data_IF_306557090969
#
_entry.id   IF_306557090969
#
_cell.length_a   1.000
_cell.length_b   1.000
_cell.length_c   1.000
_cell.angle_alpha   90.00
_cell.angle_beta   90.00
_cell.angle_gamma   90.00
#
_symmetry.space_group_name_H-M   'P 1'
#
loop_
_entity.id
_entity.type
_entity.pdbx_description
1 polymer ?
#
# COMPACT_ATOMS: atom_id res chain seq x y z
N UNK A 1 -34.57 -35.90 23.64
CA UNK A 1 -34.19 -36.05 22.85
C UNK A 1 -32.75 -34.63 23.24
N UNK A 2 -31.99 -34.79 23.93
CA UNK A 2 -31.21 -34.01 24.72
C UNK A 2 -30.12 -33.11 23.25
N UNK A 3 -30.10 -32.07 22.76
CA UNK A 3 -29.51 -31.92 21.47
C UNK A 3 -28.42 -31.56 21.95
N UNK A 4 -26.91 -31.85 21.84
CA UNK A 4 -25.58 -32.03 21.89
C UNK A 4 -25.42 -30.78 22.44
N UNK A 5 -25.17 -29.18 23.05
CA UNK A 5 -24.80 -28.19 23.08
C UNK A 5 -23.26 -28.08 22.91
N UNK A 6 -22.77 -29.09 23.33
CA UNK A 6 -21.23 -29.04 22.65
C UNK A 6 -21.09 -29.22 21.40
N UNK A 7 -21.08 -29.87 20.68
CA UNK A 7 -21.32 -29.80 19.21
C UNK A 7 -21.48 -28.37 18.91
N UNK A 8 -22.28 -27.94 18.72
CA UNK A 8 -23.18 -26.59 18.68
C UNK A 8 -21.65 -25.40 19.09
N UNK A 9 -20.97 -25.68 20.64
CA UNK A 9 -20.30 -24.66 20.90
C UNK A 9 -18.91 -25.02 19.99
N UNK A 10 -18.76 -26.03 19.59
CA UNK A 10 -17.32 -26.19 19.05
C UNK A 10 -17.23 -25.76 17.25
N UNK A 11 -18.03 -26.23 17.22
CA UNK A 11 -18.65 -25.11 15.22
C UNK A 11 -18.37 -23.85 15.17
N UNK A 12 -19.16 -23.17 16.20
CA UNK A 12 -18.92 -21.69 16.46
C UNK A 12 -18.05 -21.19 16.17
N UNK A 13 -17.00 -21.83 17.41
CA UNK A 13 -15.34 -21.32 17.74
C UNK A 13 -14.34 -22.10 16.56
N UNK A 14 -14.91 -22.85 15.86
CA UNK A 14 -14.51 -23.00 14.65
C UNK A 14 -14.39 -22.42 13.30
N UNK A 15 -15.83 -21.84 13.23
CA UNK A 15 -16.02 -20.53 12.67
C UNK A 15 -15.19 -19.37 12.88
N UNK A 16 -15.08 -19.11 13.77
CA UNK A 16 -14.80 -17.63 14.80
C UNK A 16 -13.22 -18.15 14.25
N UNK A 17 -12.50 -19.16 14.36
CA UNK A 17 -11.51 -18.95 14.03
C UNK A 17 -10.79 -19.21 12.66
N UNK A 18 -11.81 -19.79 12.00
CA UNK A 18 -11.43 -19.58 10.35
C UNK A 18 -11.89 -17.98 10.08
N UNK A 19 -12.89 -17.38 10.79
CA UNK A 19 -12.53 -15.56 10.38
C UNK A 19 -11.40 -14.72 10.43
N UNK A 20 -11.01 -15.00 11.65
CA UNK A 20 -10.07 -14.77 12.10
C UNK A 20 -8.65 -15.08 11.77
N UNK A 21 -8.50 -16.16 11.09
CA UNK A 21 -7.60 -16.63 10.52
C UNK A 21 -7.51 -15.34 9.22
N UNK A 22 -8.94 -15.61 8.74
CA UNK A 22 -8.75 -15.31 7.12
C UNK A 22 -9.03 -13.41 7.49
N UNK A 23 -9.23 -12.93 8.65
CA UNK A 23 -9.15 -11.34 9.17
C UNK A 23 -7.38 -11.19 8.97
N UNK A 24 -6.50 -11.88 9.55
CA UNK A 24 -5.09 -11.77 9.84
C UNK A 24 -4.05 -12.06 8.45
N UNK A 25 -5.20 -12.11 7.42
CA UNK A 25 -4.42 -12.95 6.12
C UNK A 25 -4.59 -11.80 5.10
N UNK A 26 -5.57 -10.54 5.27
CA UNK A 26 -5.74 -9.64 4.85
C UNK A 26 -5.36 -8.48 4.86
N UNK A 27 -4.61 -8.45 5.52
CA UNK A 27 -3.78 -6.66 6.45
C UNK A 27 -2.09 -7.24 6.32
N UNK A 28 -1.57 -8.34 5.87
CA UNK A 28 -0.11 -8.24 5.65
C UNK A 28 0.19 -8.37 4.04
N UNK A 29 0.26 -7.64 3.44
CA UNK A 29 1.22 -7.61 2.09
C UNK A 29 2.13 -8.28 2.27
N UNK A 30 2.20 -9.62 1.24
CA UNK A 30 3.45 -10.22 1.22
C UNK A 30 4.28 -9.97 0.72
N UNK A 31 5.39 -10.65 1.38
CA UNK A 31 6.86 -10.37 0.86
C UNK A 31 7.00 -9.75 -0.33
N UNK A 32 6.09 -10.30 -1.41
CA UNK A 32 6.51 -9.99 -2.57
C UNK A 32 5.83 -9.08 -2.93
N UNK A 33 4.54 -8.59 -2.58
CA UNK A 33 3.74 -7.01 -2.49
C UNK A 33 4.60 -6.04 -2.22
N UNK A 34 5.21 -6.35 -1.23
CA UNK A 34 5.65 -5.04 -0.42
C UNK A 34 7.47 -4.80 -1.55
N UNK A 35 7.82 -5.71 -1.72
CA UNK A 35 8.96 -5.49 -2.99
C UNK A 35 8.80 -4.76 -3.97
N UNK A 36 7.70 -5.14 -4.59
CA UNK A 36 7.26 -4.89 -6.25
C UNK A 36 6.87 -3.03 -5.36
N UNK A 37 5.41 -3.07 -4.61
CA UNK A 37 5.49 -1.45 -4.38
C UNK A 37 6.69 -1.01 -3.99
N UNK A 38 7.78 -1.36 -2.98
CA UNK A 38 9.55 -0.35 -3.03
C UNK A 38 10.14 -0.12 -4.98
N UNK A 39 9.94 -1.31 -5.66
CA UNK A 39 10.58 -1.16 -6.84
C UNK A 39 9.65 0.18 -7.37
N UNK A 40 8.45 -0.11 -7.82
CA UNK A 40 7.70 0.80 -8.01
C UNK A 40 7.69 2.58 -7.48
N UNK A 41 8.02 2.54 -6.31
CA UNK A 41 8.38 3.86 -5.91
C UNK A 41 9.94 4.27 -6.69
N UNK A 42 11.23 3.28 -6.45
CA UNK A 42 12.29 3.25 -6.91
C UNK A 42 12.39 3.92 -8.51
N UNK A 43 11.27 3.13 -9.28
CA UNK A 43 11.14 3.62 -10.28
C UNK A 43 10.92 5.22 -10.88
N UNK A 44 9.92 5.60 -9.68
CA UNK A 44 9.62 6.92 -9.54
C UNK A 44 10.83 7.78 -9.72
N UNK A 45 11.79 7.62 -8.95
CA UNK A 45 12.78 8.49 -8.37
C UNK A 45 13.79 8.48 -9.18
N UNK A 46 13.84 7.80 -10.34
CA UNK A 46 14.78 7.33 -11.51
C UNK A 46 13.98 8.25 -12.53
N UNK A 47 12.55 8.19 -12.61
CA UNK A 47 11.65 9.18 -13.79
C UNK A 47 12.01 10.53 -13.31
N UNK A 48 11.51 10.97 -12.08
CA UNK A 48 12.17 11.79 -11.70
C UNK A 48 13.75 12.67 -11.30
N UNK A 49 14.82 11.92 -12.01
CA UNK A 49 15.95 11.97 -12.03
C UNK A 49 16.63 12.69 -10.30
N UNK A 50 15.99 11.91 -9.37
CA UNK A 50 16.24 12.03 -8.07
C UNK A 50 16.56 11.26 -7.17
N UNK A 51 17.30 9.98 -8.02
CA UNK A 51 17.35 8.68 -7.24
C UNK A 51 18.70 8.66 -7.04
N UNK A 52 19.16 9.59 -6.69
CA UNK A 52 20.80 9.79 -7.03
C UNK A 52 21.28 11.09 -5.38
N UNK A 53 20.02 11.57 -5.14
CA UNK A 53 20.20 12.99 -3.99
C UNK A 53 19.95 11.82 -2.62
N UNK A 54 21.07 12.59 -1.70
CA UNK A 54 20.79 12.35 -0.45
C UNK A 54 19.51 11.59 0.19
N UNK A 55 19.49 10.60 1.55
CA UNK A 55 18.48 10.35 1.58
C UNK A 55 17.54 11.28 2.52
N UNK A 56 18.20 11.89 3.07
CA UNK A 56 17.71 13.13 4.20
C UNK A 56 17.04 14.50 3.21
N UNK A 57 17.34 14.73 2.05
CA UNK A 57 17.15 15.53 1.30
C UNK A 57 15.67 14.72 0.55
N UNK A 58 15.86 13.52 0.10
CA UNK A 58 14.19 12.98 -0.26
C UNK A 58 13.21 12.77 1.10
N UNK A 59 13.71 12.68 1.91
CA UNK A 59 12.84 12.56 2.93
C UNK A 59 12.22 13.50 3.56
N UNK A 60 13.06 14.72 3.18
CA UNK A 60 12.41 16.04 3.60
C UNK A 60 11.28 16.75 2.13
N UNK A 61 11.91 16.06 0.90
CA UNK A 61 11.04 16.65 -0.18
C UNK A 61 9.85 15.71 0.34
N UNK A 62 9.15 14.37 0.80
CA UNK A 62 8.42 13.30 1.21
C UNK A 62 7.76 14.23 2.15
N UNK A 63 8.41 14.54 3.04
CA UNK A 63 7.80 15.59 4.20
C UNK A 63 6.94 16.67 3.67
N UNK A 64 7.57 17.14 2.99
CA UNK A 64 6.90 18.72 2.51
C UNK A 64 5.71 18.35 1.59
N UNK A 65 5.42 17.03 0.98
CA UNK A 65 4.48 16.42 0.19
C UNK A 65 3.00 16.68 1.50
N UNK A 66 2.88 16.47 2.54
CA UNK A 66 2.41 16.55 3.45
C UNK A 66 1.52 18.10 3.50
N UNK A 67 2.20 19.36 3.21
CA UNK A 67 2.03 20.49 3.24
C UNK A 67 1.32 21.01 1.68
N UNK A 68 1.46 20.28 0.70
CA UNK A 68 0.92 20.52 -0.25
C UNK A 68 -0.63 20.44 -0.06
N UNK A 69 -1.43 21.78 -0.55
CA UNK A 69 -2.58 22.17 -0.81
C UNK A 69 -3.46 21.19 -1.57
N UNK A 70 -4.51 20.81 -1.29
CA UNK A 70 -5.02 19.72 -2.38
C UNK A 70 -5.54 20.49 -3.46
N UNK A 71 -5.65 21.81 -3.79
CA UNK A 71 -5.64 22.03 -5.43
C UNK A 71 -4.40 22.17 -6.30
N UNK A 72 -3.34 21.99 -5.03
CA UNK A 72 -2.35 21.63 -6.29
C UNK A 72 -1.97 20.41 -5.97
N UNK A 73 -3.03 19.01 -6.07
CA UNK A 73 -2.35 17.97 -6.26
C UNK A 73 -3.06 17.68 -6.97
N UNK A 74 -4.02 18.30 -7.69
CA UNK A 74 -4.69 18.01 -8.85
C UNK A 74 -3.65 18.07 -10.12
N UNK A 75 -2.52 19.35 -10.12
CA UNK A 75 -2.01 19.61 -11.17
C UNK A 75 -0.54 19.09 -10.58
N UNK A 76 -0.06 18.60 -9.70
CA UNK A 76 0.61 17.32 -9.50
C UNK A 76 0.40 15.92 -10.15
N UNK A 77 -0.92 15.55 -10.16
CA UNK A 77 -0.95 14.16 -10.96
C UNK A 77 -1.72 14.65 -12.47
N UNK A 78 -1.67 15.68 -13.03
CA UNK A 78 -1.91 15.72 -14.38
C UNK A 78 -0.33 16.05 -14.70
N UNK A 79 0.85 17.10 -14.00
CA UNK A 79 2.30 16.71 -14.45
C UNK A 79 2.97 15.39 -14.45
N UNK A 80 2.34 14.37 -13.80
CA UNK A 80 3.25 12.87 -13.22
C UNK A 80 2.13 12.25 -14.71
N UNK A 81 0.58 12.51 -15.12
CA UNK A 81 -0.04 12.15 -16.44
C UNK A 81 1.03 12.45 -17.63
N UNK A 82 1.38 13.76 -17.47
CA UNK A 82 2.08 13.90 -18.81
C UNK A 82 3.59 13.35 -18.98
N UNK A 83 4.12 13.02 -18.38
CA UNK A 83 5.61 12.85 -18.47
C UNK A 83 5.34 11.08 -18.29
N UNK A 84 4.36 10.41 -18.03
CA UNK A 84 3.96 9.11 -18.49
C UNK A 84 4.22 9.51 -19.66
N UNK A 85 2.72 9.74 -20.39
CA UNK A 85 2.94 9.95 -21.82
C UNK A 85 3.79 9.95 -22.44
N UNK A 86 4.75 11.41 -22.29
CA UNK A 86 6.42 11.63 -22.83
C UNK A 86 6.66 10.58 -23.37
N UNK A 87 7.15 9.78 -21.92
CA UNK A 87 7.98 8.42 -22.09
C UNK A 87 7.51 7.02 -22.48
N UNK A 88 6.37 7.05 -23.10
CA UNK A 88 5.91 6.36 -23.80
C UNK A 88 5.66 5.90 -25.27
N UNK A 89 6.41 7.62 -25.99
CA UNK A 89 6.39 8.53 -27.14
C UNK A 89 8.07 7.74 -27.24
#
# INVERSE_FOLDING_TARGET
MEQNYDDKIKEVRSSLNKLESKKNKTNSLTRKERVAHLIQKGVLLEIAGIDNVDSEILLGYFLWFKDVPEEKLEKLKVRGRDEFERRKK
#
